data_IF_267519487965
#
_entry.id   IF_267519487965
#
_cell.length_a   1.000
_cell.length_b   1.000
_cell.length_c   1.000
_cell.angle_alpha   90.00
_cell.angle_beta   90.00
_cell.angle_gamma   90.00
#
_symmetry.space_group_name_H-M   'P 1'
#
loop_
_entity.id
_entity.type
_entity.pdbx_description
1 polymer ?
#
# COMPACT_ATOMS: atom_id res chain seq x y z
N UNK A 1 -31.60 -5.00 16.82
CA UNK A 1 -31.18 -3.92 17.47
C UNK A 1 -29.56 -4.37 16.39
N UNK A 2 -28.70 -2.67 16.30
CA UNK A 2 -27.46 -2.84 15.39
C UNK A 2 -26.55 -1.57 16.29
N UNK A 3 -25.53 -2.08 16.38
CA UNK A 3 -24.26 -1.93 17.35
C UNK A 3 -23.14 -1.57 16.05
N UNK A 4 -22.70 -0.56 16.00
CA UNK A 4 -21.78 -0.19 14.86
C UNK A 4 -20.51 0.07 16.15
N UNK A 5 -19.00 0.00 15.51
CA UNK A 5 -18.07 0.16 15.48
C UNK A 5 -17.90 -0.27 17.43
N UNK A 6 -18.09 -1.47 17.51
CA UNK A 6 -17.83 -2.32 18.45
C UNK A 6 -16.61 -2.19 19.26
N UNK A 7 -15.36 -2.17 18.36
CA UNK A 7 -13.99 -2.35 18.99
C UNK A 7 -13.54 -1.53 18.74
N UNK A 8 -13.90 0.05 18.71
CA UNK A 8 -13.45 1.42 18.68
C UNK A 8 -12.38 1.13 19.54
N UNK A 9 -13.17 1.04 20.95
CA UNK A 9 -12.02 0.83 21.79
C UNK A 9 -10.53 0.16 22.16
N UNK A 10 -10.85 -1.14 21.26
CA UNK A 10 -9.85 -1.11 21.56
C UNK A 10 -8.57 -1.11 20.03
N UNK A 11 -9.30 -0.75 19.55
CA UNK A 11 -8.06 0.01 17.88
C UNK A 11 -7.36 1.34 18.96
N UNK A 12 -8.10 2.38 19.64
CA UNK A 12 -7.39 3.21 20.24
C UNK A 12 -6.50 2.98 21.45
N UNK A 13 -6.93 1.78 22.02
CA UNK A 13 -6.24 1.25 23.12
C UNK A 13 -4.52 0.52 21.95
N UNK A 14 -4.76 0.23 21.13
CA UNK A 14 -3.47 -0.12 20.51
C UNK A 14 -2.58 1.23 19.78
N UNK A 15 -3.30 1.92 19.24
CA UNK A 15 -2.31 3.28 18.89
C UNK A 15 -2.10 4.24 19.83
N UNK A 16 -2.87 4.21 21.13
CA UNK A 16 -2.59 5.08 22.42
C UNK A 16 -1.43 4.83 22.74
N UNK A 17 -1.26 3.25 23.10
CA UNK A 17 -0.26 2.81 24.17
C UNK A 17 0.90 2.91 23.96
N UNK A 18 1.74 3.87 24.02
CA UNK A 18 2.87 4.09 23.97
C UNK A 18 3.73 3.50 25.04
N UNK A 19 4.74 1.78 24.71
CA UNK A 19 5.06 1.10 25.39
C UNK A 19 5.59 1.77 27.03
N UNK A 20 5.75 0.65 27.58
CA UNK A 20 5.28 0.01 28.86
C UNK A 20 4.84 0.82 29.66
N UNK A 21 3.46 0.23 30.63
CA UNK A 21 3.08 -0.20 31.16
C UNK A 21 1.86 -1.23 31.79
N UNK A 22 2.28 -2.43 32.08
CA UNK A 22 1.35 -3.75 33.24
C UNK A 22 0.85 -2.96 34.58
N UNK A 23 0.32 -1.77 33.66
CA UNK A 23 -0.26 -0.90 35.15
C UNK A 23 -1.77 -1.70 35.10
N UNK A 24 -2.23 -2.11 35.77
CA UNK A 24 -3.67 -2.67 36.20
C UNK A 24 -5.09 -1.60 36.48
N UNK A 25 -3.95 -0.60 36.93
CA UNK A 25 -4.92 1.01 36.95
C UNK A 25 -4.92 1.78 36.15
N UNK A 26 -4.80 1.28 34.66
CA UNK A 26 -4.60 2.20 33.57
C UNK A 26 -6.42 1.75 33.37
N UNK A 27 -6.74 3.48 33.28
CA UNK A 27 -8.29 3.72 32.83
C UNK A 27 -8.97 2.41 31.95
N UNK A 28 -8.15 2.12 30.69
CA UNK A 28 -8.50 1.42 29.89
C UNK A 28 -9.16 -0.20 30.03
N UNK A 29 -7.72 -0.78 31.23
CA UNK A 29 -8.01 -1.97 31.39
C UNK A 29 -9.06 -2.13 32.61
N UNK A 30 -9.02 -1.09 33.37
CA UNK A 30 -10.62 -1.25 33.92
C UNK A 30 -12.06 -0.98 33.22
N UNK A 31 -12.07 0.21 32.03
CA UNK A 31 -13.61 -0.52 31.50
C UNK A 31 -13.47 -1.41 30.84
N UNK A 32 -12.43 -2.63 30.28
CA UNK A 32 -12.55 -3.60 29.63
C UNK A 32 -12.74 -5.19 30.75
N UNK A 33 -12.03 -4.83 31.90
CA UNK A 33 -11.94 -5.81 32.49
C UNK A 33 -12.92 -6.11 33.72
N UNK A 34 -12.62 -7.21 34.53
CA UNK A 34 -14.04 -7.31 35.34
C UNK A 34 -14.87 -6.10 36.06
N UNK A 35 -15.96 -6.24 35.43
CA UNK A 35 -17.15 -5.31 35.89
C UNK A 35 -17.29 -3.77 35.55
N UNK A 36 -16.14 -3.66 34.35
CA UNK A 36 -16.00 -2.38 33.65
C UNK A 36 -17.39 -2.31 32.83
N UNK A 37 -17.84 -0.86 32.34
CA UNK A 37 -19.19 -0.28 31.69
C UNK A 37 -19.32 -1.54 30.42
N UNK A 38 -18.14 -2.16 29.72
CA UNK A 38 -18.77 -2.47 28.32
C UNK A 38 -19.02 -3.98 28.75
N UNK A 39 -18.45 -4.28 29.69
CA UNK A 39 -19.38 -5.95 30.03
C UNK A 39 -20.62 -5.69 30.26
N UNK A 40 -21.05 -4.77 31.37
CA UNK A 40 -22.45 -4.18 31.86
C UNK A 40 -23.51 -4.32 30.32
N UNK A 41 -22.87 -3.22 29.81
CA UNK A 41 -23.35 -3.06 28.38
C UNK A 41 -24.18 -4.33 27.67
N UNK A 42 -23.26 -5.09 27.30
CA UNK A 42 -23.36 -6.28 26.18
C UNK A 42 -24.50 -7.46 27.47
N UNK A 43 -24.17 -7.70 28.42
CA UNK A 43 -24.97 -8.34 29.21
C UNK A 43 -26.24 -7.79 28.99
N UNK A 44 -26.30 -6.85 29.65
CA UNK A 44 -28.32 -6.07 29.20
C UNK A 44 -28.63 -6.09 27.69
N UNK A 45 -27.74 -6.03 26.81
CA UNK A 45 -27.88 -6.86 25.56
C UNK A 45 -28.45 -7.60 25.52
N UNK A 46 -28.04 -8.86 25.76
CA UNK A 46 -27.84 -9.88 26.31
C UNK A 46 -29.36 -10.55 26.81
N UNK A 47 -29.84 -9.96 27.86
CA UNK A 47 -31.12 -9.98 28.12
C UNK A 47 -32.34 -9.29 27.75
N UNK A 48 -32.03 -8.49 26.57
CA UNK A 48 -32.63 -7.79 25.79
C UNK A 48 -33.26 -8.64 24.55
N UNK A 49 -32.05 -9.90 24.43
CA UNK A 49 -32.66 -10.72 23.18
C UNK A 49 -33.39 -12.02 23.52
N UNK A 50 -34.77 -11.77 24.67
CA UNK A 50 -35.83 -12.64 24.95
C UNK A 50 -36.84 -11.75 24.20
N UNK A 51 -38.57 -12.22 24.26
CA UNK A 51 -39.42 -12.26 23.94
C UNK A 51 -39.92 -10.55 24.35
N UNK A 52 -39.06 -10.42 25.54
CA UNK A 52 -40.12 -8.73 25.42
C UNK A 52 -38.94 -7.35 24.97
N UNK A 53 -38.23 -7.68 24.45
CA UNK A 53 -36.79 -7.05 23.92
C UNK A 53 -36.93 -7.09 22.06
N UNK A 54 -35.85 -7.17 21.59
CA UNK A 54 -35.23 -7.44 20.19
C UNK A 54 -35.11 -8.84 19.74
N UNK A 55 -35.30 -9.17 18.77
CA UNK A 55 -35.18 -10.96 17.95
C UNK A 55 -33.57 -11.14 17.74
N UNK A 56 -32.93 -9.87 16.97
CA UNK A 56 -31.57 -10.19 16.71
C UNK A 56 -30.88 -8.54 16.82
N UNK A 57 -29.35 -9.17 16.97
CA UNK A 57 -28.59 -8.21 16.80
C UNK A 57 -27.47 -8.22 15.77
N UNK A 58 -27.13 -7.47 14.99
CA UNK A 58 -25.91 -7.41 13.96
C UNK A 58 -25.32 -6.67 14.38
N UNK A 59 -23.62 -6.56 14.93
CA UNK A 59 -23.01 -6.09 15.42
C UNK A 59 -21.51 -6.01 14.33
N UNK A 60 -21.12 -4.50 13.67
CA UNK A 60 -20.02 -4.22 12.65
C UNK A 60 -19.20 -3.62 13.63
N UNK A 61 -18.04 -3.91 13.06
CA UNK A 61 -16.75 -3.37 13.53
C UNK A 61 -15.54 -4.08 12.33
N UNK A 62 -14.15 -2.83 12.56
CA UNK A 62 -13.02 -3.57 12.06
C UNK A 62 -12.56 -4.52 12.18
N UNK A 63 -11.99 -4.55 13.51
CA UNK A 63 -11.26 -5.81 14.18
C UNK A 63 -11.97 -6.31 14.54
N UNK A 64 -11.83 -8.22 14.64
CA UNK A 64 -12.57 -8.74 15.55
C UNK A 64 -11.98 -9.32 17.25
N UNK A 65 -12.32 -8.01 18.39
CA UNK A 65 -12.23 -8.45 19.46
C UNK A 65 -12.56 -9.32 19.97
N UNK A 66 -12.27 -10.43 20.79
CA UNK A 66 -12.59 -11.18 22.04
C UNK A 66 -13.33 -10.72 22.90
N UNK A 67 -14.66 -11.18 22.45
CA UNK A 67 -16.07 -10.61 23.31
C UNK A 67 -16.00 -11.40 24.45
N UNK A 68 -15.58 -12.13 24.80
CA UNK A 68 -15.52 -13.22 25.95
C UNK A 68 -14.77 -12.69 26.80
N UNK A 69 -13.41 -11.81 26.64
CA UNK A 69 -12.26 -11.36 27.28
C UNK A 69 -13.24 -9.75 27.86
N UNK A 70 -14.05 -8.95 26.94
CA UNK A 70 -14.94 -7.77 27.15
C UNK A 70 -15.89 -8.21 27.98
N UNK A 71 -16.80 -9.44 27.72
CA UNK A 71 -18.13 -9.78 28.21
C UNK A 71 -18.28 -11.66 28.02
N UNK A 72 -17.66 -11.64 30.04
CA UNK A 72 -18.20 -13.11 29.85
C UNK A 72 -20.42 -13.36 29.47
N UNK A 73 -20.59 -12.74 28.61
CA UNK A 73 -22.26 -12.45 28.79
C UNK A 73 -22.46 -12.67 27.03
N UNK A 74 -21.89 -11.86 26.21
CA UNK A 74 -22.25 -12.29 25.03
C UNK A 74 -21.71 -13.28 23.81
N UNK A 75 -22.14 -14.82 24.76
CA UNK A 75 -21.22 -15.84 23.67
C UNK A 75 -22.50 -16.55 22.64
N UNK A 76 -23.25 -15.77 22.48
CA UNK A 76 -24.47 -15.89 21.32
C UNK A 76 -24.30 -15.53 20.26
N UNK A 77 -23.00 -14.46 20.00
CA UNK A 77 -22.64 -13.91 18.92
C UNK A 77 -22.36 -15.19 17.62
N UNK A 78 -22.46 -15.04 16.60
CA UNK A 78 -21.35 -15.66 15.69
C UNK A 78 -21.45 -14.66 14.49
N UNK A 79 -19.67 -14.88 14.03
CA UNK A 79 -19.00 -14.45 13.07
C UNK A 79 -19.05 -14.81 11.64
N UNK A 80 -19.24 -13.85 11.11
CA UNK A 80 -19.62 -14.04 9.30
C UNK A 80 -18.55 -13.19 8.53
N UNK A 81 -17.64 -12.40 9.16
CA UNK A 81 -16.89 -11.47 8.20
C UNK A 81 -16.37 -12.97 7.18
N UNK A 82 -15.85 -13.76 7.54
CA UNK A 82 -15.17 -14.73 6.01
C UNK A 82 -16.68 -15.50 5.42
N UNK A 83 -17.66 -15.48 5.39
CA UNK A 83 -18.97 -16.35 4.84
C UNK A 83 -18.75 -15.31 3.41
N UNK A 84 -18.72 -16.54 2.30
CA UNK A 84 -19.20 -15.97 1.11
C UNK A 84 -20.04 -15.20 0.74
N UNK A 85 -21.54 -15.73 1.66
CA UNK A 85 -22.74 -15.02 0.95
C UNK A 85 -22.88 -13.85 1.87
N UNK A 86 -22.30 -13.18 2.44
CA UNK A 86 -21.64 -12.01 2.84
C UNK A 86 -20.33 -11.00 2.35
N UNK A 87 -19.77 -11.33 1.47
CA UNK A 87 -18.84 -10.78 0.45
C UNK A 87 -19.20 -9.78 -0.28
N UNK A 88 -20.04 -10.05 -1.15
CA UNK A 88 -20.69 -8.82 -1.71
C UNK A 88 -21.42 -7.14 -1.10
N UNK A 89 -21.18 -7.73 0.16
CA UNK A 89 -22.32 -6.76 1.23
C UNK A 89 -21.16 -5.85 1.79
N UNK A 90 -19.25 -6.42 1.14
CA UNK A 90 -17.84 -5.63 1.61
C UNK A 90 -17.85 -4.41 0.43
N UNK A 91 -18.54 -4.31 -0.83
CA UNK A 91 -17.40 -3.72 -1.70
C UNK A 91 -18.64 -3.65 -2.92
N UNK A 92 -18.51 -3.05 -4.27
CA UNK A 92 -19.16 -2.75 -5.35
C UNK A 92 -18.57 -3.95 -5.93
N UNK A 93 -19.31 -4.43 -6.77
CA UNK A 93 -18.91 -5.24 -7.99
C UNK A 93 -18.82 -4.34 -9.30
N UNK A 94 -17.50 -4.81 -10.34
CA UNK A 94 -17.41 -4.58 -11.78
C UNK A 94 -18.31 -3.92 -12.59
N UNK A 95 -19.37 -4.93 -12.44
CA UNK A 95 -20.54 -4.79 -13.56
C UNK A 95 -21.55 -3.13 -13.07
N UNK A 96 -21.87 -3.08 -11.39
CA UNK A 96 -22.28 -2.21 -10.87
C UNK A 96 -21.40 -0.68 -11.29
N UNK A 97 -20.43 -1.12 -10.97
CA UNK A 97 -19.24 0.63 -11.07
C UNK A 97 -19.33 0.59 -12.70
N UNK A 98 -18.95 -0.42 -13.49
CA UNK A 98 -19.24 0.07 -14.64
C UNK A 98 -20.33 0.88 -15.92
N UNK A 99 -21.53 -0.06 -14.68
CA UNK A 99 -22.88 1.01 -15.10
C UNK A 99 -23.02 2.06 -14.70
N UNK A 100 -22.74 2.73 -13.44
CA UNK A 100 -22.49 4.42 -12.77
C UNK A 100 -21.77 5.27 -13.46
N UNK A 101 -20.48 4.76 -14.12
CA UNK A 101 -19.27 5.03 -14.67
C UNK A 101 -20.29 5.32 -16.52
N UNK A 102 -21.27 4.70 -16.96
CA UNK A 102 -21.83 4.84 -18.56
C UNK A 102 -22.89 5.70 -18.80
N UNK A 103 -23.79 5.77 -17.05
CA UNK A 103 -24.70 7.12 -17.11
C UNK A 103 -24.08 8.25 -16.82
N UNK A 104 -23.08 8.30 -15.62
CA UNK A 104 -21.87 9.92 -15.67
C UNK A 104 -21.66 10.39 -16.75
N UNK A 105 -20.76 9.14 -17.84
CA UNK A 105 -20.52 9.61 -18.99
C UNK A 105 -21.59 10.24 -20.29
N UNK A 106 -22.73 9.64 -19.98
CA UNK A 106 -23.97 10.27 -21.05
C UNK A 106 -24.55 11.11 -20.28
N UNK A 107 -24.68 11.56 -19.31
CA UNK A 107 -25.13 12.40 -18.85
C UNK A 107 -24.34 13.70 -18.80
N UNK A 108 -23.13 13.79 -18.70
CA UNK A 108 -22.21 14.77 -19.18
C UNK A 108 -21.40 15.35 -20.44
N UNK A 109 -22.17 14.51 -21.48
CA UNK A 109 -21.88 14.23 -22.51
C UNK A 109 -20.28 14.15 -23.24
N UNK A 110 -20.19 13.23 -22.26
CA UNK A 110 -18.40 12.62 -22.18
C UNK A 110 -18.16 12.05 -23.55
N UNK A 111 -17.19 11.75 -24.33
CA UNK A 111 -16.20 10.98 -25.30
C UNK A 111 -16.42 9.47 -24.55
N UNK A 112 -17.11 8.53 -26.05
CA UNK A 112 -17.52 7.27 -24.81
C UNK A 112 -16.16 6.25 -24.47
N UNK A 113 -14.51 6.77 -25.29
CA UNK A 113 -13.55 6.29 -24.42
C UNK A 113 -13.35 6.61 -23.35
N UNK A 114 -14.04 7.57 -22.53
CA UNK A 114 -14.15 8.09 -21.40
C UNK A 114 -14.30 6.96 -20.51
N UNK A 115 -15.54 6.45 -20.63
CA UNK A 115 -16.10 5.24 -19.84
C UNK A 115 -15.08 4.39 -19.58
N UNK A 116 -14.03 3.72 -20.72
CA UNK A 116 -13.14 2.63 -20.56
C UNK A 116 -12.11 3.63 -19.62
N UNK A 117 -11.53 4.68 -20.45
CA UNK A 117 -11.08 5.37 -19.06
C UNK A 117 -11.03 4.96 -17.61
N UNK A 118 -12.06 5.54 -17.10
CA UNK A 118 -12.56 5.61 -16.13
C UNK A 118 -12.88 4.51 -15.20
N UNK A 119 -13.09 3.68 -16.41
CA UNK A 119 -13.32 1.94 -15.73
C UNK A 119 -12.19 1.70 -15.09
N UNK A 120 -10.93 1.96 -16.42
CA UNK A 120 -9.67 1.11 -15.72
C UNK A 120 -8.79 1.92 -14.55
N UNK A 121 -8.72 3.09 -14.61
CA UNK A 121 -8.69 4.38 -13.44
C UNK A 121 -9.51 3.51 -12.42
N UNK A 122 -10.52 3.44 -12.11
CA UNK A 122 -11.19 3.10 -10.88
C UNK A 122 -11.37 1.59 -10.22
N UNK A 123 -10.77 0.99 -11.37
CA UNK A 123 -10.71 -0.68 -11.36
C UNK A 123 -8.55 -0.79 -10.34
N UNK A 124 -7.81 0.20 -11.12
CA UNK A 124 -6.58 0.50 -10.58
C UNK A 124 -6.37 1.13 -9.45
N UNK A 125 -7.43 1.75 -8.68
CA UNK A 125 -7.31 2.79 -7.64
C UNK A 125 -7.74 2.13 -6.89
N UNK A 126 -9.58 1.27 -6.70
CA UNK A 126 -10.05 0.92 -5.69
C UNK A 126 -10.92 -0.25 -5.77
N UNK A 127 -10.43 -1.13 -6.78
CA UNK A 127 -10.92 -2.40 -6.97
C UNK A 127 -9.62 -3.65 -6.11
N UNK A 128 -9.89 -4.99 -5.82
CA UNK A 128 -9.04 -5.54 -5.69
C UNK A 128 -9.19 -6.82 -3.86
N UNK A 129 -10.21 -6.12 -3.44
CA UNK A 129 -10.81 -6.45 -1.81
C UNK A 129 -11.28 -7.68 -2.07
N UNK A 130 -11.06 -9.16 -1.66
CA UNK A 130 -11.76 -10.25 -0.97
C UNK A 130 -11.75 -10.94 0.28
N UNK A 131 -13.05 -11.06 0.68
CA UNK A 131 -13.13 -11.56 2.46
C UNK A 131 -13.36 -12.64 2.43
N UNK A 132 -12.78 -13.44 1.16
CA UNK A 132 -13.14 -15.10 1.07
C UNK A 132 -12.62 -15.55 0.35
N UNK A 133 -12.19 -17.39 1.06
CA UNK A 133 -10.88 -17.54 -0.18
C UNK A 133 -12.10 -18.29 -1.56
N UNK A 134 -13.26 -18.34 -0.73
CA UNK A 134 -14.09 -19.16 -1.82
C UNK A 134 -14.71 -18.24 -2.80
N UNK A 135 -14.14 -16.66 -2.48
CA UNK A 135 -14.85 -15.84 -3.78
C UNK A 135 -14.07 -16.09 -4.90
N UNK A 136 -14.75 -15.35 -6.02
CA UNK A 136 -14.04 -15.19 -7.45
C UNK A 136 -13.79 -14.05 -7.71
N UNK A 137 -14.97 -12.92 -7.50
CA UNK A 137 -14.76 -11.78 -8.13
C UNK A 137 -13.97 -10.87 -6.85
N UNK A 138 -13.41 -9.72 -7.41
CA UNK A 138 -12.78 -8.75 -6.11
C UNK A 138 -13.91 -7.87 -6.21
N UNK A 139 -13.94 -7.03 -5.15
CA UNK A 139 -14.48 -5.71 -5.38
C UNK A 139 -13.92 -4.49 -4.82
N UNK A 140 -14.77 -3.78 -5.02
CA UNK A 140 -14.30 -2.01 -4.99
C UNK A 140 -14.68 -1.76 -3.48
N UNK A 141 -13.90 -0.58 -3.22
CA UNK A 141 -13.65 -0.09 -1.95
C UNK A 141 -15.11 1.07 -2.06
N UNK A 142 -16.29 0.38 -1.25
CA UNK A 142 -17.35 1.48 -1.41
C UNK A 142 -17.16 2.61 -1.42
N UNK A 143 -16.34 3.17 -0.30
CA UNK A 143 -15.98 4.67 0.40
C UNK A 143 -15.17 5.78 -1.24
N UNK A 144 -14.55 5.21 -1.17
CA UNK A 144 -13.56 5.35 -2.07
C UNK A 144 -14.53 5.34 -3.81
N UNK A 145 -15.07 4.54 -4.02
CA UNK A 145 -15.88 4.63 -5.60
C UNK A 145 -16.91 5.34 -5.36
N UNK A 146 -17.66 5.46 -4.36
CA UNK A 146 -18.50 6.68 -4.14
C UNK A 146 -17.86 8.37 -4.48
N UNK A 147 -17.14 8.62 -3.46
CA UNK A 147 -16.06 9.70 -3.31
C UNK A 147 -15.39 10.11 -5.30
N UNK A 148 -15.37 9.19 -5.77
CA UNK A 148 -14.79 9.63 -7.34
C UNK A 148 -15.93 9.52 -7.85
N UNK A 149 -17.05 8.61 -7.69
CA UNK A 149 -18.36 8.53 -8.88
C UNK A 149 -19.06 10.20 -8.44
N UNK A 150 -19.08 10.57 -7.36
CA UNK A 150 -19.71 12.01 -7.16
C UNK A 150 -19.20 12.69 -7.46
N UNK A 151 -17.64 13.00 -7.30
CA UNK A 151 -16.81 14.07 -8.14
C UNK A 151 -17.19 14.15 -9.91
N UNK A 152 -16.76 12.99 -10.04
CA UNK A 152 -17.33 12.65 -11.49
C UNK A 152 -18.38 13.25 -11.92
N UNK A 153 -19.77 12.40 -11.45
CA UNK A 153 -20.87 13.16 -11.64
C UNK A 153 -20.92 14.89 -11.58
N UNK A 154 -20.55 15.49 -10.80
CA UNK A 154 -20.72 16.51 -10.18
C UNK A 154 -20.16 17.70 -11.28
N UNK A 155 -19.20 17.36 -11.42
CA UNK A 155 -17.92 17.92 -12.31
C UNK A 155 -17.44 17.23 -13.61
N UNK A 156 -18.27 16.74 -13.99
CA UNK A 156 -17.91 15.86 -15.37
C UNK A 156 -16.19 15.40 -15.44
N UNK A 157 -15.89 15.63 -14.32
CA UNK A 157 -13.90 15.97 -13.66
C UNK A 157 -13.50 14.68 -12.85
N UNK A 158 -12.43 13.88 -13.01
CA UNK A 158 -12.16 13.40 -12.17
C UNK A 158 -11.74 13.76 -10.71
N UNK A 159 -11.66 13.42 -9.77
CA UNK A 159 -11.10 14.05 -8.32
C UNK A 159 -10.15 14.42 -8.54
N UNK A 160 -9.22 15.20 -8.18
CA UNK A 160 -7.88 16.12 -7.91
C UNK A 160 -7.15 14.71 -6.89
N UNK A 161 -7.38 14.61 -5.96
CA UNK A 161 -6.87 13.68 -4.91
C UNK A 161 -7.83 12.45 -5.08
N UNK A 162 -6.70 11.12 -5.31
CA UNK A 162 -7.33 9.93 -5.73
C UNK A 162 -7.68 8.74 -4.92
N UNK A 163 -7.38 9.61 -3.11
CA UNK A 163 -8.04 8.94 -1.99
C UNK A 163 -8.51 10.04 -1.06
N UNK A 164 -9.56 9.84 -0.40
CA UNK A 164 -10.18 10.86 0.38
C UNK A 164 -9.82 10.67 1.90
N UNK A 165 -9.44 12.11 2.47
CA UNK A 165 -8.52 12.18 3.59
C UNK A 165 -9.56 11.46 4.50
N UNK A 166 -11.25 11.44 4.48
CA UNK A 166 -11.99 10.79 5.63
C UNK A 166 -11.11 9.09 6.04
N UNK A 167 -10.32 8.93 4.59
CA UNK A 167 -9.33 7.39 5.39
C UNK A 167 -8.02 7.84 5.27
N UNK A 168 -7.74 9.04 6.01
CA UNK A 168 -6.52 9.35 6.54
C UNK A 168 -5.88 8.29 7.94
N UNK A 169 -7.61 7.81 8.38
CA UNK A 169 -7.20 6.78 9.73
C UNK A 169 -6.22 5.64 9.40
N UNK A 170 -6.26 4.52 8.17
CA UNK A 170 -5.28 3.90 8.00
C UNK A 170 -3.88 4.26 7.94
N UNK A 171 -3.14 5.40 7.81
CA UNK A 171 -2.00 5.68 7.99
C UNK A 171 -1.26 5.64 9.49
N UNK A 172 -2.19 6.03 10.33
CA UNK A 172 -1.90 5.48 11.55
C UNK A 172 -1.60 4.40 12.04
N UNK A 173 -2.52 3.34 11.89
CA UNK A 173 -2.19 1.89 11.74
C UNK A 173 -1.11 1.54 11.00
N UNK A 174 -0.58 1.69 9.81
CA UNK A 174 0.78 1.66 9.57
C UNK A 174 1.71 2.08 10.40
N UNK A 175 1.67 2.85 10.82
CA UNK A 175 2.74 4.04 11.61
C UNK A 175 2.74 3.04 12.87
N UNK A 176 1.68 2.15 13.48
CA UNK A 176 1.49 1.61 14.55
C UNK A 176 2.60 0.10 13.91
N UNK A 177 1.80 -0.59 13.18
CA UNK A 177 2.83 -2.01 12.63
C UNK A 177 4.51 -2.03 12.63
N UNK A 178 4.58 -0.36 11.63
CA UNK A 178 5.82 -0.11 11.66
C UNK A 178 6.90 0.03 12.68
N UNK A 179 6.33 0.60 13.96
CA UNK A 179 7.12 0.32 15.23
C UNK A 179 7.43 -0.56 16.06
N UNK A 180 6.74 -2.22 15.24
CA UNK A 180 6.75 -3.29 15.82
C UNK A 180 7.93 -3.63 15.25
N UNK A 181 8.53 -4.63 16.19
CA UNK A 181 10.16 -5.87 16.38
C UNK A 181 10.04 -6.65 14.29
N UNK A 182 9.20 -6.52 13.49
CA UNK A 182 9.37 -7.12 12.80
C UNK A 182 8.43 -6.55 11.34
N UNK A 183 7.54 -5.54 12.17
CA UNK A 183 6.94 -4.36 11.29
C UNK A 183 7.01 -3.71 9.73
N UNK A 184 8.54 -2.94 10.28
CA UNK A 184 9.50 -2.22 8.82
C UNK A 184 10.08 -3.33 7.73
N UNK A 185 10.59 -4.35 8.00
CA UNK A 185 11.15 -5.35 7.12
C UNK A 185 9.16 -5.60 6.32
N UNK A 186 8.39 -6.03 7.02
CA UNK A 186 7.34 -7.16 6.48
C UNK A 186 6.53 -5.28 5.25
N UNK A 187 6.78 -4.13 5.73
CA UNK A 187 5.83 -3.22 5.26
C UNK A 187 6.91 -2.83 4.02
N UNK A 188 8.36 -2.73 4.18
CA UNK A 188 9.27 -2.89 2.85
C UNK A 188 9.10 -3.94 1.97
N UNK A 189 9.03 -5.12 2.21
CA UNK A 189 8.76 -6.55 1.70
C UNK A 189 7.34 -6.40 0.57
N UNK A 190 6.25 -5.71 1.17
CA UNK A 190 5.20 -5.48 0.52
C UNK A 190 5.43 -4.98 -0.37
N UNK A 191 6.29 -4.16 -0.89
CA UNK A 191 6.24 -3.08 -1.81
C UNK A 191 7.15 -4.08 -2.97
N UNK A 192 7.80 -5.09 -2.82
CA UNK A 192 7.95 -6.01 -3.73
C UNK A 192 6.74 -6.16 -4.51
N UNK A 193 7.08 -7.13 -5.77
CA UNK A 193 6.58 -7.17 -6.87
C UNK A 193 5.79 -8.61 -6.65
N UNK A 194 4.17 -8.66 -6.90
CA UNK A 194 4.15 -9.68 -6.67
C UNK A 194 3.46 -9.85 -5.19
N UNK A 195 4.31 -9.11 -4.02
CA UNK A 195 4.39 -9.52 -2.44
C UNK A 195 3.09 -10.10 -2.02
N UNK A 196 3.59 -10.63 -1.12
CA UNK A 196 2.09 -11.45 -0.40
C UNK A 196 2.81 -11.92 0.85
N UNK A 197 1.84 -11.66 1.67
CA UNK A 197 2.49 -12.61 3.32
C UNK A 197 1.62 -14.06 3.39
N UNK A 198 2.53 -15.16 3.32
CA UNK A 198 1.61 -15.93 3.77
C UNK A 198 1.12 -16.45 5.36
N UNK A 199 0.41 -17.13 6.11
CA UNK A 199 -0.28 -17.40 6.82
C UNK A 199 -0.77 -18.56 7.11
N UNK A 200 -1.08 -19.18 8.00
CA UNK A 200 -1.87 -20.26 8.16
C UNK A 200 -3.29 -19.77 7.93
N UNK A 201 -3.89 -18.69 8.47
CA UNK A 201 -5.02 -18.29 8.19
C UNK A 201 -5.51 -16.91 8.82
N UNK A 202 -6.04 -16.24 8.80
CA UNK A 202 -6.50 -14.68 9.27
C UNK A 202 -7.14 -15.52 10.79
N UNK A 203 -6.31 -14.48 11.32
CA UNK A 203 -6.77 -15.08 12.78
C UNK A 203 -8.39 -15.13 13.35
N UNK A 204 -8.93 -15.48 14.01
CA UNK A 204 -10.40 -15.11 13.60
C UNK A 204 -10.88 -14.28 14.91
N UNK A 205 -10.20 -14.28 15.83
CA UNK A 205 -10.19 -12.78 16.69
C UNK A 205 -8.91 -12.35 17.55
N UNK A 206 -9.29 -11.82 18.28
CA UNK A 206 -7.75 -10.71 18.86
C UNK A 206 -8.05 -10.79 20.50
N UNK A 207 -7.26 -11.34 20.94
CA UNK A 207 -7.68 -11.30 22.82
C UNK A 207 -7.23 -9.74 22.94
N UNK A 208 -7.27 -9.20 24.06
CA UNK A 208 -7.26 -8.39 24.43
C UNK A 208 -5.60 -8.32 24.81
N UNK A 209 -5.02 -9.02 25.81
CA UNK A 209 -3.99 -9.30 25.70
C UNK A 209 -3.13 -9.50 24.35
N UNK A 210 -3.73 -10.07 23.73
CA UNK A 210 -2.87 -9.58 22.33
C UNK A 210 -2.72 -8.44 21.67
N UNK A 211 -3.60 -7.87 21.69
CA UNK A 211 -3.30 -6.31 21.69
C UNK A 211 -2.66 -5.72 22.47
N UNK A 212 -1.98 -5.79 23.32
CA UNK A 212 -1.53 -4.96 24.38
C UNK A 212 -0.08 -5.67 24.52
N UNK A 213 0.07 -6.92 24.32
CA UNK A 213 1.26 -7.57 24.29
C UNK A 213 2.64 -7.71 23.39
N UNK A 214 3.79 -6.76 23.39
CA UNK A 214 4.71 -7.26 21.80
C UNK A 214 4.94 -8.76 21.80
N UNK A 215 4.91 -9.46 22.42
CA UNK A 215 5.31 -11.02 22.63
C UNK A 215 3.89 -11.46 21.73
N UNK A 216 3.12 -11.18 21.62
CA UNK A 216 2.31 -11.87 20.91
C UNK A 216 2.04 -11.17 19.61
N UNK A 217 2.88 -10.27 18.99
CA UNK A 217 2.97 -9.29 17.97
C UNK A 217 3.64 -10.35 16.60
N UNK A 218 3.13 -11.32 16.61
CA UNK A 218 4.30 -12.22 14.92
C UNK A 218 3.58 -12.05 13.99
N UNK A 219 3.66 -12.72 12.82
CA UNK A 219 3.77 -12.55 11.57
C UNK A 219 2.21 -12.74 11.31
N UNK A 220 1.16 -13.44 12.00
CA UNK A 220 0.21 -14.11 11.45
C UNK A 220 -0.98 -12.95 12.22
N UNK A 221 -0.32 -12.57 13.58
CA UNK A 221 -0.96 -11.20 14.11
C UNK A 221 -1.04 -9.94 13.19
N UNK A 222 0.04 -9.43 12.54
CA UNK A 222 0.21 -8.40 11.66
C UNK A 222 -0.67 -8.07 10.57
N UNK A 223 -0.43 -9.44 10.35
CA UNK A 223 -1.18 -10.31 8.80
C UNK A 223 -2.73 -9.53 8.85
N UNK A 224 -3.29 -10.34 10.08
CA UNK A 224 -4.21 -10.23 10.27
C UNK A 224 -5.32 -9.35 10.24
N UNK A 225 -4.39 -8.45 11.26
CA UNK A 225 -4.76 -7.48 11.38
C UNK A 225 -4.45 -6.26 9.98
N UNK A 226 -3.61 -6.06 9.12
CA UNK A 226 -3.62 -5.42 8.24
C UNK A 226 -5.08 -5.65 7.43
N UNK A 227 -5.17 -7.33 7.21
CA UNK A 227 -6.28 -7.62 7.02
C UNK A 227 -7.68 -7.05 7.04
N UNK A 228 -7.70 -7.01 8.44
CA UNK A 228 -9.09 -6.33 9.08
C UNK A 228 -8.98 -5.04 8.49
N UNK A 229 -8.00 -4.01 8.82
CA UNK A 229 -8.30 -2.88 8.63
C UNK A 229 -8.12 -2.72 7.07
N UNK A 230 -8.14 -3.28 6.30
CA UNK A 230 -8.28 -3.27 4.61
C UNK A 230 -7.00 -2.67 4.46
N UNK A 231 -5.83 -2.64 4.83
CA UNK A 231 -4.39 -2.49 3.92
C UNK A 231 -3.70 -4.05 3.47
N UNK A 232 -4.17 -4.84 3.58
CA UNK A 232 -4.10 -5.88 3.10
C UNK A 232 -5.45 -6.92 2.60
N UNK A 233 -5.66 -8.09 1.86
CA UNK A 233 -6.90 -8.68 1.17
C UNK A 233 -6.38 -9.79 0.90
N UNK A 234 -6.66 -10.87 0.81
CA UNK A 234 -6.72 -11.91 0.46
C UNK A 234 -6.66 -12.36 -1.12
N UNK A 235 -5.18 -13.02 -1.69
CA UNK A 235 -4.66 -13.08 -2.83
C UNK A 235 -5.23 -14.70 -3.15
N UNK A 236 -4.76 -15.50 -2.76
CA UNK A 236 -4.94 -16.99 -2.86
C UNK A 236 -4.91 -18.26 -2.28
N UNK A 237 -4.66 -19.46 -2.22
CA UNK A 237 -4.14 -20.27 -1.10
C UNK A 237 -3.13 -21.09 -1.97
N UNK A 238 -1.61 -20.99 -1.29
CA UNK A 238 -0.33 -21.89 -1.52
C UNK A 238 -0.38 -23.30 -1.75
N UNK A 239 0.30 -23.72 -2.80
CA UNK A 239 0.34 -25.58 -2.80
C UNK A 239 0.47 -26.10 -1.21
N UNK A 240 1.02 -25.60 -0.42
CA UNK A 240 1.62 -25.83 0.96
C UNK A 240 0.37 -25.72 1.44
N UNK A 241 -0.81 -24.65 1.38
CA UNK A 241 -2.15 -24.81 2.48
C UNK A 241 -2.07 -23.27 2.65
N UNK A 242 -1.24 -22.82 2.75
CA UNK A 242 -1.14 -20.95 3.74
C UNK A 242 -2.09 -20.42 2.78
N UNK A 243 -2.73 -19.47 3.21
CA UNK A 243 -3.40 -18.28 2.85
C UNK A 243 -2.28 -17.18 2.53
N UNK A 244 -2.38 -16.54 1.23
CA UNK A 244 -1.65 -15.36 0.58
C UNK A 244 -2.63 -14.48 1.19
N UNK A 245 -2.20 -13.37 1.65
CA UNK A 245 -2.61 -12.03 1.21
C UNK A 245 -1.29 -10.65 1.18
N UNK A 246 -2.20 -10.09 0.53
CA UNK A 246 -1.57 -8.87 -0.70
C UNK A 246 -1.89 -7.22 -0.69
N UNK A 247 -0.97 -6.37 -0.55
CA UNK A 247 -2.14 -5.24 -0.99
C UNK A 247 -3.04 -4.91 -2.18
N UNK A 248 -4.65 -4.36 -1.44
CA UNK A 248 -5.18 -4.97 -2.78
C UNK A 248 -5.36 -3.74 -3.98
N UNK A 249 -4.63 -2.36 -3.55
CA UNK A 249 -5.06 -1.48 -5.11
C UNK A 249 -3.73 -0.09 -4.80
N UNK A 250 -3.70 0.48 -5.94
CA UNK A 250 -2.80 1.38 -5.66
C UNK A 250 -2.66 2.89 -4.27
N UNK A 251 -4.20 2.75 -4.35
CA UNK A 251 -4.59 3.75 -2.64
C UNK A 251 -3.79 3.19 -1.79
N UNK A 252 -4.66 2.08 -1.53
CA UNK A 252 -3.96 1.65 -0.28
C UNK A 252 -1.95 1.15 -0.77
N UNK A 253 -1.71 0.98 -2.09
CA UNK A 253 0.27 0.38 -2.11
C UNK A 253 0.57 2.52 -1.71
N UNK A 254 0.06 4.10 -2.02
CA UNK A 254 0.44 5.16 -1.58
C UNK A 254 0.37 4.92 0.06
N UNK A 255 0.06 3.91 0.68
CA UNK A 255 -0.04 4.48 2.17
C UNK A 255 1.47 3.96 2.64
N UNK A 256 1.63 2.90 2.24
CA UNK A 256 2.64 1.66 2.48
C UNK A 256 3.82 2.64 2.00
N UNK A 257 4.06 3.29 1.05
CA UNK A 257 5.09 4.31 -0.08
C UNK A 257 4.96 5.51 1.04
N UNK A 258 3.88 6.35 1.09
CA UNK A 258 4.25 7.23 2.24
C UNK A 258 4.91 6.68 3.86
N UNK A 259 4.00 5.66 4.44
CA UNK A 259 5.17 5.35 5.86
C UNK A 259 6.24 5.19 5.35
N UNK A 260 7.07 4.32 4.02
CA UNK A 260 8.50 4.14 4.35
C UNK A 260 8.83 5.47 4.30
N UNK A 261 8.70 6.29 3.25
CA UNK A 261 8.77 7.64 3.50
C UNK A 261 9.28 8.49 4.48
N UNK A 262 8.18 8.44 5.26
CA UNK A 262 8.42 8.81 6.94
C UNK A 262 9.39 8.17 7.23
N UNK A 263 9.65 7.14 7.45
CA UNK A 263 10.66 5.94 8.19
C UNK A 263 12.03 6.39 7.23
N UNK A 264 12.36 6.47 6.13
CA UNK A 264 13.66 6.67 5.74
C UNK A 264 14.18 8.06 5.96
N UNK A 265 12.95 9.23 5.68
CA UNK A 265 13.61 10.67 5.41
C UNK A 265 12.35 11.56 6.73
N UNK A 266 13.22 11.47 8.04
CA UNK A 266 12.22 11.43 9.32
C UNK A 266 12.97 13.35 8.97
N UNK A 267 13.55 13.93 8.63
CA UNK A 267 13.79 15.49 8.66
C UNK A 267 12.39 16.29 7.25
N UNK A 268 11.58 16.86 7.07
CA UNK A 268 10.92 17.70 7.21
C UNK A 268 11.31 18.27 5.46
N UNK A 269 12.88 19.36 5.68
CA UNK A 269 13.31 19.69 4.82
C UNK A 269 14.16 19.16 3.83
N UNK A 270 14.23 17.75 4.42
CA UNK A 270 15.04 16.61 3.32
C UNK A 270 13.93 16.35 2.72
N UNK A 271 12.98 15.81 3.20
CA UNK A 271 11.77 15.23 2.16
C UNK A 271 11.51 16.57 1.34
N UNK A 272 10.98 17.49 1.78
CA UNK A 272 10.91 18.57 0.47
C UNK A 272 12.52 18.74 -0.94
N UNK A 273 13.30 18.84 0.00
CA UNK A 273 14.56 18.80 -1.40
C UNK A 273 14.37 17.47 -2.16
N UNK A 274 13.98 15.97 -1.84
CA UNK A 274 13.75 15.13 -2.74
C UNK A 274 12.95 15.16 -3.48
N UNK A 275 11.70 15.88 -2.81
CA UNK A 275 10.46 16.18 -3.88
C UNK A 275 10.48 17.17 -5.28
N UNK A 276 11.14 18.52 -5.02
CA UNK A 276 12.01 19.24 -5.50
C UNK A 276 12.83 18.47 -6.32
N UNK A 277 13.51 17.74 -6.13
CA UNK A 277 14.64 16.69 -7.13
C UNK A 277 13.92 16.06 -8.32
N UNK A 278 13.04 14.97 -7.29
CA UNK A 278 11.93 14.52 -8.43
C UNK A 278 11.25 15.31 -9.23
N UNK A 279 10.54 15.85 -9.32
CA UNK A 279 10.03 17.35 -9.73
C UNK A 279 10.67 17.49 -11.35
N UNK A 280 12.05 17.79 -11.02
CA UNK A 280 13.20 18.05 -12.59
C UNK A 280 12.77 16.93 -13.34
N UNK A 281 12.84 15.66 -12.59
CA UNK A 281 12.99 14.31 -13.89
C UNK A 281 11.68 14.53 -14.28
N UNK A 282 10.54 14.71 -14.25
CA UNK A 282 8.81 14.85 -15.05
C UNK A 282 8.57 15.67 -15.47
N UNK A 283 9.32 16.97 -15.57
CA UNK A 283 8.89 18.77 -15.72
C UNK A 283 10.36 18.63 -16.71
N UNK A 284 11.26 17.82 -16.85
CA UNK A 284 12.35 18.25 -17.94
C UNK A 284 13.14 17.30 -18.14
N UNK A 285 12.85 16.15 -17.96
CA UNK A 285 13.29 14.78 -18.35
C UNK A 285 14.78 14.69 -17.64
N UNK A 286 15.20 15.45 -16.41
CA UNK A 286 16.58 16.08 -15.80
C UNK A 286 16.62 14.64 -14.69
N UNK A 287 17.27 13.49 -14.47
CA UNK A 287 17.08 12.55 -13.47
C UNK A 287 18.04 12.89 -12.54
N UNK A 288 19.21 13.58 -13.10
CA UNK A 288 20.69 13.46 -11.90
C UNK A 288 20.20 14.11 -10.51
N UNK A 289 19.49 15.01 -11.04
CA UNK A 289 18.74 15.85 -9.31
C UNK A 289 18.84 14.83 -8.19
N UNK A 290 17.70 13.92 -8.92
CA UNK A 290 17.46 12.81 -7.79
C UNK A 290 18.55 11.81 -7.67
N UNK A 291 19.24 11.19 -8.51
CA UNK A 291 20.19 10.13 -8.41
C UNK A 291 20.96 10.74 -7.14
N UNK A 292 21.17 12.04 -7.79
CA UNK A 292 22.68 12.90 -6.29
C UNK A 292 21.79 12.80 -4.99
N UNK A 293 20.17 13.08 -4.84
CA UNK A 293 19.41 12.97 -3.87
C UNK A 293 19.33 11.90 -2.87
N UNK A 294 19.61 10.76 -3.92
CA UNK A 294 19.31 9.29 -3.59
C UNK A 294 20.31 8.88 -2.97
N UNK A 295 21.77 8.93 -3.37
CA UNK A 295 23.18 8.80 -3.15
C UNK A 295 23.49 9.68 -1.90
N UNK A 296 23.03 10.96 -1.64
CA UNK A 296 23.55 11.86 -0.70
C UNK A 296 22.86 11.09 0.90
N UNK A 297 21.46 11.10 0.31
CA UNK A 297 20.62 10.58 2.06
C UNK A 297 19.57 9.27 2.29
N UNK A 298 19.83 8.60 1.00
CA UNK A 298 19.20 6.80 1.21
C UNK A 298 20.32 6.30 1.18
N UNK A 299 21.16 6.22 0.54
CA UNK A 299 22.05 5.25 0.36
C UNK A 299 23.32 5.43 1.81
N UNK A 300 22.79 6.41 2.18
CA UNK A 300 24.05 6.96 3.76
C UNK A 300 23.17 5.80 4.90
N UNK A 301 21.80 6.14 4.88
CA UNK A 301 20.58 5.52 5.90
C UNK A 301 20.66 4.10 5.56
N UNK A 302 21.11 3.73 4.66
CA UNK A 302 20.84 2.36 4.15
C UNK A 302 22.28 1.70 3.89
N UNK A 303 23.22 2.15 4.01
CA UNK A 303 24.62 1.52 4.17
C UNK A 303 24.63 1.71 5.98
N UNK A 304 24.21 2.15 6.57
CA UNK A 304 23.92 1.56 7.97
C UNK A 304 23.41 0.79 8.63
N UNK A 305 22.00 -0.07 7.93
CA UNK A 305 21.82 -1.33 8.32
C UNK A 305 22.41 -2.38 7.78
N UNK A 306 22.18 -3.30 8.63
CA UNK A 306 22.38 -4.63 8.65
C UNK A 306 21.96 -5.04 6.75
N UNK A 307 23.29 -5.59 6.49
CA UNK A 307 23.31 -6.25 4.65
C UNK A 307 21.64 -6.65 3.92
N UNK A 308 21.17 -7.18 4.98
CA UNK A 308 19.98 -8.06 4.40
C UNK A 308 18.75 -7.25 3.66
N UNK A 309 19.30 -5.52 3.28
CA UNK A 309 18.68 -4.79 2.34
C UNK A 309 19.26 -4.44 1.02
N UNK A 310 20.34 -4.85 0.88
CA UNK A 310 21.62 -4.49 -0.07
C UNK A 310 21.18 -5.09 -1.67
N UNK A 311 19.58 -4.95 -2.01
CA UNK A 311 19.26 -5.13 -3.33
C UNK A 311 18.56 -4.25 -4.13
N UNK A 312 18.16 -4.53 -5.57
CA UNK A 312 17.38 -3.65 -6.42
C UNK A 312 16.35 -3.35 -5.88
N UNK A 313 15.80 -4.04 -4.95
CA UNK A 313 14.30 -3.70 -4.11
C UNK A 313 14.10 -2.25 -3.71
N UNK A 314 15.48 -1.97 -2.49
CA UNK A 314 15.60 -0.94 -1.98
C UNK A 314 15.90 0.32 -3.07
N UNK A 315 16.70 0.04 -4.33
CA UNK A 315 16.38 0.93 -4.53
C UNK A 315 15.52 1.40 -5.19
N UNK A 316 14.57 0.60 -5.60
CA UNK A 316 13.27 0.88 -6.84
C UNK A 316 12.38 1.44 -5.38
N UNK A 317 12.61 1.08 -3.95
CA UNK A 317 11.95 1.79 -2.94
C UNK A 317 12.32 3.53 -2.65
N UNK A 318 13.75 3.54 -2.77
CA UNK A 318 13.73 4.83 -2.80
C UNK A 318 13.59 5.74 -3.52
N UNK A 319 13.63 5.61 -5.02
CA UNK A 319 13.27 6.21 -5.99
C UNK A 319 11.76 6.44 -6.10
N UNK A 320 11.03 5.03 -5.55
CA UNK A 320 9.25 5.31 -5.50
C UNK A 320 8.99 6.62 -4.16
N UNK A 321 9.18 6.18 -3.86
CA UNK A 321 8.84 7.14 -2.36
C UNK A 321 9.26 8.55 -2.82
N UNK A 322 10.29 9.10 -3.95
CA UNK A 322 10.29 10.15 -3.96
C UNK A 322 9.77 10.45 -5.24
N UNK A 323 9.21 9.50 -6.30
CA UNK A 323 8.12 9.91 -7.40
C UNK A 323 7.29 9.91 -7.16
N UNK A 324 6.65 9.23 -6.31
CA UNK A 324 5.32 8.86 -5.56
C UNK A 324 4.14 10.15 -6.12
N UNK A 325 3.04 10.14 -6.96
CA UNK A 325 2.38 11.32 -7.38
C UNK A 325 0.98 10.89 -7.90
N UNK A 326 0.78 10.86 -7.13
CA UNK A 326 -0.93 10.20 -7.77
C UNK A 326 -2.13 11.01 -7.66
N UNK A 327 -1.48 12.60 -7.81
CA UNK A 327 -2.34 13.86 -8.38
C UNK A 327 -2.27 13.89 -9.92
N UNK A 328 -1.11 13.18 -10.45
CA UNK A 328 -0.77 13.39 -11.52
C UNK A 328 -0.39 12.62 -12.31
N UNK A 329 0.15 11.30 -11.91
CA UNK A 329 0.52 9.91 -12.20
C UNK A 329 -0.21 8.57 -11.75
N UNK A 330 -0.39 8.09 -12.90
CA UNK A 330 -0.92 6.69 -12.49
C UNK A 330 0.81 5.58 -12.08
N UNK A 331 1.11 5.28 -10.78
CA UNK A 331 2.15 5.03 -10.44
C UNK A 331 2.13 3.81 -10.33
N UNK A 332 2.30 2.57 -11.14
CA UNK A 332 2.40 1.47 -11.36
C UNK A 332 3.46 0.46 -11.69
N UNK A 333 4.35 0.17 -10.40
CA UNK A 333 5.40 -0.57 -10.94
C UNK A 333 4.87 -2.07 -11.29
N UNK A 334 3.49 -2.88 -11.81
CA UNK A 334 3.25 -3.75 -12.01
C UNK A 334 2.17 -4.16 -13.04
N UNK A 335 1.61 -3.05 -13.43
CA UNK A 335 0.69 -3.24 -15.38
C UNK A 335 1.26 -4.12 -15.45
N UNK A 336 0.60 -5.41 -15.77
CA UNK A 336 0.71 -6.67 -16.91
C UNK A 336 0.36 -5.90 -18.29
N UNK A 337 1.73 -6.14 -19.28
CA UNK A 337 1.92 -5.37 -20.19
C UNK A 337 2.72 -6.52 -20.72
N UNK A 338 2.08 -7.18 -21.29
CA UNK A 338 2.29 -8.40 -22.47
C UNK A 338 3.60 -9.65 -21.30
N UNK A 339 2.89 -9.97 -19.87
CA UNK A 339 3.49 -10.74 -18.96
C UNK A 339 4.63 -10.00 -18.79
N UNK A 340 5.41 -8.96 -18.97
CA UNK A 340 6.66 -8.27 -18.26
C UNK A 340 6.19 -7.24 -17.55
N UNK A 341 7.66 -6.69 -16.42
CA UNK A 341 6.82 -5.55 -15.36
C UNK A 341 8.04 -4.85 -15.47
N UNK A 342 7.57 -3.97 -16.07
CA UNK A 342 8.90 -2.62 -15.67
C UNK A 342 9.31 -2.19 -14.39
N UNK A 343 10.22 -2.04 -13.98
CA UNK A 343 10.50 -2.05 -12.69
C UNK A 343 10.10 -0.48 -11.87
N UNK A 344 9.49 1.08 -12.90
CA UNK A 344 8.86 2.06 -12.05
C UNK A 344 8.13 2.54 -13.65
N UNK A 345 7.04 2.94 -13.33
CA UNK A 345 6.71 4.08 -14.56
C UNK A 345 5.65 5.18 -13.62
N UNK A 346 5.69 5.75 -14.65
CA UNK A 346 4.68 7.06 -14.10
C UNK A 346 3.63 7.39 -15.44
N UNK A 347 3.12 6.96 -15.66
CA UNK A 347 2.04 7.01 -16.89
C UNK A 347 0.79 8.43 -16.16
N UNK A 348 0.83 9.82 -16.85
CA UNK A 348 0.27 10.65 -17.05
C UNK A 348 -0.91 10.09 -16.59
N UNK A 349 -1.99 10.71 -15.85
CA UNK A 349 -3.40 10.17 -15.27
C UNK A 349 -4.30 11.04 -17.05
N UNK A 350 -5.26 10.29 -17.57
CA UNK A 350 -6.00 10.78 -18.57
C UNK A 350 -5.95 12.57 -18.49
N UNK A 351 -7.08 12.73 -16.96
CA UNK A 351 -7.39 13.94 -17.52
C UNK A 351 -6.52 14.88 -16.68
N UNK A 352 -5.18 14.58 -16.86
CA UNK A 352 -3.85 15.33 -16.49
C UNK A 352 -2.81 15.55 -17.79
N UNK A 353 -3.20 15.42 -19.22
CA UNK A 353 -2.51 15.16 -20.07
C UNK A 353 -2.40 16.81 -20.68
N UNK A 354 -2.90 17.52 -20.21
CA UNK A 354 -3.03 19.07 -20.88
C UNK A 354 -1.77 19.91 -20.16
N UNK A 355 -1.47 19.21 -19.01
CA UNK A 355 0.41 19.62 -18.23
C UNK A 355 1.30 19.24 -19.06
N UNK A 356 2.17 20.07 -19.50
CA UNK A 356 3.06 20.17 -20.07
C UNK A 356 4.63 18.92 -19.21
N UNK A 357 4.51 17.71 -18.96
CA UNK A 357 5.50 17.05 -18.04
C UNK A 357 5.25 15.58 -19.11
N UNK A 358 6.41 14.78 -18.26
CA UNK A 358 6.83 13.24 -19.25
C UNK A 358 5.80 12.80 -18.56
N UNK A 359 5.64 11.19 -19.53
CA UNK A 359 5.73 9.96 -18.99
C UNK A 359 6.97 9.06 -18.65
N UNK A 360 6.91 8.75 -17.36
CA UNK A 360 8.62 8.45 -16.88
C UNK A 360 8.59 6.49 -16.63
N UNK A 361 9.96 5.97 -17.45
CA UNK A 361 10.11 4.41 -17.14
C UNK A 361 11.34 4.47 -16.77
N UNK A 362 11.71 4.43 -15.34
CA UNK A 362 12.96 3.48 -15.38
C UNK A 362 13.04 2.30 -14.99
N UNK A 363 14.40 1.78 -15.46
CA UNK A 363 14.57 0.60 -15.09
C UNK A 363 15.93 0.55 -14.18
N UNK A 364 15.78 -0.50 -13.10
CA UNK A 364 16.88 -0.36 -12.38
C UNK A 364 17.53 -1.92 -12.59
N UNK A 365 19.07 -1.81 -12.30
CA UNK A 365 20.22 -2.91 -12.00
C UNK A 365 20.86 -2.50 -10.16
N UNK A 366 21.15 -3.40 -9.79
CA UNK A 366 21.92 -3.26 -8.22
C UNK A 366 23.40 -4.44 -8.85
N UNK A 367 24.48 -3.84 -8.50
CA UNK A 367 25.48 -4.53 -8.61
C UNK A 367 26.12 -4.55 -6.95
N UNK A 368 26.16 -5.26 -6.57
CA UNK A 368 26.97 -5.43 -5.76
C UNK A 368 28.65 -5.30 -5.02
N UNK A 369 29.17 -4.24 -4.13
CA UNK A 369 30.53 -4.15 -4.12
C UNK A 369 31.73 -5.76 -4.26
N UNK A 370 30.90 -6.74 -3.75
CA UNK A 370 31.48 -8.08 -3.31
C UNK A 370 31.75 -8.71 -5.12
N UNK A 371 30.87 -8.26 -5.85
CA UNK A 371 30.51 -8.76 -7.34
C UNK A 371 31.85 -8.43 -7.97
N UNK A 372 31.15 -6.77 -7.48
CA UNK A 372 32.51 -5.48 -8.30
C UNK A 372 34.27 -5.86 -8.06
N UNK A 373 34.20 -6.56 -6.51
CA UNK A 373 35.63 -6.65 -6.27
C UNK A 373 36.08 -5.59 -6.07
N UNK A 374 35.51 -4.58 -5.32
CA UNK A 374 35.94 -2.71 -4.86
C UNK A 374 34.84 -2.92 -3.30
N UNK A 375 35.77 -1.93 -2.43
CA UNK A 375 35.35 -1.18 -1.62
C UNK A 375 34.62 -0.33 -1.81
N UNK A 376 33.29 0.23 -0.71
CA UNK A 376 32.79 1.44 -0.90
C UNK A 376 33.66 2.96 -0.57
N UNK A 377 34.93 2.69 0.23
CA UNK A 377 35.71 3.88 -0.57
C UNK A 377 36.61 4.20 -1.89
N UNK A 378 36.55 3.44 -2.26
CA UNK A 378 37.56 3.28 -3.49
C UNK A 378 36.32 3.42 -4.60
N UNK A 379 34.93 2.95 -4.41
CA UNK A 379 33.73 3.54 -5.04
C UNK A 379 33.62 4.84 -4.83
N UNK A 380 33.61 5.54 -3.83
CA UNK A 380 33.31 6.54 -3.56
C UNK A 380 34.09 8.23 -3.89
N UNK A 381 35.42 7.28 -4.37
CA UNK A 381 36.48 8.35 -4.44
C UNK A 381 36.60 8.43 -6.81
N UNK A 382 36.22 7.28 -6.39
CA UNK A 382 36.04 7.84 -8.27
C UNK A 382 35.46 8.26 -9.18
N UNK A 383 35.49 9.52 -10.18
CA UNK A 383 34.64 10.04 -10.92
C UNK A 383 34.07 9.59 -11.73
N UNK A 384 32.89 10.44 -12.67
CA UNK A 384 31.54 9.16 -13.24
C UNK A 384 32.00 8.24 -14.40
N UNK A 385 32.72 8.90 -15.13
CA UNK A 385 33.66 8.20 -16.20
C UNK A 385 34.20 6.76 -15.93
N UNK A 386 35.08 6.73 -14.83
CA UNK A 386 35.47 5.38 -14.40
C UNK A 386 34.64 4.78 -13.55
N UNK A 387 33.72 5.26 -12.94
CA UNK A 387 32.37 4.23 -12.88
C UNK A 387 31.85 3.55 -14.07
N UNK A 388 31.67 4.47 -14.98
CA UNK A 388 30.78 4.07 -16.39
C UNK A 388 31.77 3.06 -16.90
N UNK A 389 33.04 3.28 -17.03
CA UNK A 389 34.09 2.29 -17.63
C UNK A 389 34.09 0.93 -17.08
N UNK A 390 33.16 0.90 -16.22
CA UNK A 390 33.61 -0.65 -14.70
C UNK A 390 32.72 -1.55 -15.67
N UNK A 391 33.36 -2.46 -16.07
CA UNK A 391 32.66 -3.76 -16.86
C UNK A 391 31.19 -4.15 -16.94
N UNK A 392 31.54 -4.58 -15.32
CA UNK A 392 30.07 -4.66 -14.28
C UNK A 392 28.57 -3.88 -14.38
N UNK A 393 28.99 -2.55 -14.67
CA UNK A 393 28.56 -1.43 -15.12
C UNK A 393 28.03 -1.21 -16.00
N UNK A 394 29.07 -1.49 -16.93
CA UNK A 394 28.38 -1.64 -18.45
C UNK A 394 27.78 -2.43 -18.58
N UNK A 395 27.95 -3.86 -18.63
CA UNK A 395 27.17 -5.03 -18.57
C UNK A 395 25.63 -5.08 -18.26
N UNK A 396 25.61 -4.19 -16.95
CA UNK A 396 24.44 -3.93 -15.65
C UNK A 396 23.34 -3.47 -16.94
N UNK A 397 24.13 -2.59 -17.48
CA UNK A 397 23.39 -0.80 -18.11
C UNK A 397 23.21 -1.13 -19.19
N UNK A 398 24.03 -2.30 -20.14
CA UNK A 398 23.27 -2.65 -21.47
C UNK A 398 22.08 -3.93 -21.38
N UNK A 399 22.21 -4.88 -20.79
CA UNK A 399 20.70 -5.20 -19.81
C UNK A 399 19.56 -4.36 -19.62
N UNK A 400 19.94 -3.02 -18.67
CA UNK A 400 18.62 -2.56 -18.45
C UNK A 400 18.20 -1.69 -19.33
N UNK A 401 19.27 -1.11 -20.26
CA UNK A 401 18.86 -0.20 -21.84
C UNK A 401 18.10 -1.32 -22.92
N UNK A 402 18.41 -2.24 -22.52
CA UNK A 402 17.63 -3.65 -23.42
C UNK A 402 16.34 -3.89 -22.60
N UNK A 403 16.44 -3.58 -21.87
CA UNK A 403 15.14 -3.99 -20.85
C UNK A 403 13.90 -3.04 -21.45
N UNK A 404 14.24 -1.85 -20.57
CA UNK A 404 13.43 -0.31 -21.14
C UNK A 404 13.20 -0.12 -22.15
N UNK A 405 14.16 -0.61 -23.12
CA UNK A 405 13.26 0.25 -24.82
C UNK A 405 11.78 -1.58 -24.77
N UNK A 406 12.16 -2.56 -24.84
CA UNK A 406 11.46 -3.41 -25.00
C UNK A 406 10.33 -3.21 -24.06
N UNK A 407 10.00 -2.03 -23.06
CA UNK A 407 8.97 -1.79 -21.98
C UNK A 407 8.68 -0.84 -22.81
N UNK A 408 9.27 0.58 -23.35
CA UNK A 408 8.94 1.18 -23.67
C UNK A 408 7.80 1.13 -24.87
N UNK A 409 8.32 0.28 -26.02
CA UNK A 409 7.37 -0.30 -26.74
C UNK A 409 5.94 -0.68 -26.47
N UNK A 410 6.13 -1.49 -25.27
CA UNK A 410 4.84 -1.93 -24.93
C UNK A 410 3.90 -0.91 -24.65
N UNK A 411 4.94 -0.06 -23.81
CA UNK A 411 3.88 1.00 -23.35
C UNK A 411 3.02 2.15 -24.42
N UNK A 412 3.88 2.27 -25.21
CA UNK A 412 3.43 2.73 -26.96
C UNK A 412 2.19 1.94 -27.25
N UNK A 413 2.35 0.86 -27.30
CA UNK A 413 1.18 -0.02 -28.12
C UNK A 413 0.12 0.10 -26.84
N UNK A 414 -0.01 0.00 -25.66
CA UNK A 414 -0.73 0.69 -24.73
C UNK A 414 -1.45 1.79 -24.84
N UNK A 415 -0.84 2.76 -24.99
CA UNK A 415 -0.98 4.05 -24.63
C UNK A 415 -0.69 5.08 -25.88
N UNK A 416 -1.76 5.43 -26.48
CA UNK A 416 -1.29 6.48 -27.97
C UNK A 416 -1.13 7.85 -27.57
N UNK A 417 -0.94 8.69 -26.58
CA UNK A 417 -0.75 9.63 -25.97
C UNK A 417 0.93 10.08 -25.56
N UNK A 418 1.61 8.93 -25.14
CA UNK A 418 2.48 9.12 -24.09
C UNK A 418 3.47 10.01 -24.66
N UNK A 419 4.06 11.03 -23.98
CA UNK A 419 5.49 11.18 -23.68
C UNK A 419 6.36 10.71 -23.67
N UNK A 420 7.13 9.56 -23.43
CA UNK A 420 7.72 9.41 -22.30
C UNK A 420 8.97 9.63 -22.54
N UNK A 421 9.61 9.46 -21.60
CA UNK A 421 11.10 9.44 -21.23
C UNK A 421 11.56 8.10 -20.76
N UNK A 422 12.83 7.63 -20.99
CA UNK A 422 12.89 6.13 -20.75
C UNK A 422 14.51 6.19 -20.26
N UNK A 423 14.66 5.82 -19.09
CA UNK A 423 15.94 5.42 -18.02
C UNK A 423 16.61 4.19 -17.66
N UNK A 424 17.83 4.11 -18.17
CA UNK A 424 18.34 2.74 -17.20
C UNK A 424 19.45 3.48 -16.16
N UNK A 425 19.27 2.96 -14.87
CA UNK A 425 19.89 3.44 -13.61
C UNK A 425 20.43 2.06 -13.22
N UNK A 426 22.09 2.32 -13.02
CA UNK A 426 22.48 1.09 -12.44
C UNK A 426 23.43 1.39 -11.03
N UNK A 427 22.67 1.01 -9.81
CA UNK A 427 23.00 1.05 -8.73
C UNK A 427 24.87 0.48 -8.37
N UNK A 428 25.76 0.62 -7.50
CA UNK A 428 26.92 0.35 -7.45
C UNK A 428 26.70 0.47 -5.77
N UNK A 429 26.86 -1.06 -5.58
CA UNK A 429 26.10 -0.81 -3.89
C UNK A 429 25.86 0.32 -3.34
N UNK A 430 25.63 0.81 -1.69
CA UNK A 430 24.72 2.22 -1.54
C UNK A 430 25.86 3.40 -1.69
N UNK A 431 27.01 3.07 -2.60
CA UNK A 431 27.99 4.11 -2.97
C UNK A 431 27.51 5.28 -3.92
N UNK A 432 27.16 4.59 -5.14
CA UNK A 432 27.42 5.04 -6.55
C UNK A 432 26.35 4.93 -7.44
N UNK A 433 25.95 5.74 -8.76
CA UNK A 433 24.56 5.31 -9.69
C UNK A 433 25.41 6.28 -10.50
N UNK A 434 25.15 4.97 -11.59
CA UNK A 434 25.37 5.06 -13.21
C UNK A 434 23.69 5.09 -13.81
N UNK A 435 23.60 5.98 -14.88
CA UNK A 435 22.39 6.15 -15.28
C UNK A 435 23.11 7.02 -16.81
N UNK A 436 21.75 6.40 -17.86
CA UNK A 436 21.59 6.76 -18.98
C UNK A 436 19.87 7.37 -19.69
N UNK A 437 19.68 7.66 -20.53
CA UNK A 437 18.55 7.95 -21.30
C UNK A 437 18.64 6.83 -22.38
N UNK A 438 17.42 6.55 -22.42
CA UNK A 438 16.71 5.26 -23.30
C UNK A 438 16.52 5.74 -24.66
#
# INVERSE_FOLDING_TARGET
MLIDEYDNFANELMLNKTISSTDENDPYTLFVKKDGPLKTLFKALKSGTNRDGFDKTFITGVSPVVMSDITSGYNIAKNRYLDIRFHRLCGFTSAEVQQCIKEIVSECDLPPDMADKTYEMMKTYYNGYRFSTKAKEYLYNPTLSLYFLEAFQDFCEFPEHMMDDNLAVDTQKLTYISKLPIGEPLITDLMQKNASINIPSVQSRFGIDDLLLDQSKDHQFIASYLYYVGALTMSDVTEDGELSLKVPNLVMKSLYIERIRMMLLENPSVRDNGILSAKKLYQKGDIQPLCDFVINHYFKILSNRDYAWANELTVKIAFLTLLYNDILYIMDSEAEINRRYTDLTMIIRPDKRQFKIFDILIEFKYVALSEAKLTGEKVRSMNQAELDHLPCIKESMDAAIKQANQYADALKQKYSELRLKSFAVVVLGFDRISWQAV
#
